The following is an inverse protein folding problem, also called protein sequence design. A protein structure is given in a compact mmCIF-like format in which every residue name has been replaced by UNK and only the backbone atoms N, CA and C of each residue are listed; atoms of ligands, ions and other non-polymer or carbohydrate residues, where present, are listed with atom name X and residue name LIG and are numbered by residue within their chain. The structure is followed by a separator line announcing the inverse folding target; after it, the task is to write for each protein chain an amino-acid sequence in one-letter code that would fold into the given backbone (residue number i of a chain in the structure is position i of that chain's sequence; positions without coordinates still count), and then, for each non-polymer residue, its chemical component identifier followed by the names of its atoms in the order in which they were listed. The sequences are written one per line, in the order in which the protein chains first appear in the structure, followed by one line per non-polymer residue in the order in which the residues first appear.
data_IF_772431528356
#
_entry.id   IF_772431528356
#
_cell.length_a   1.000
_cell.length_b   1.000
_cell.length_c   1.000
_cell.angle_alpha   90.00
_cell.angle_beta   90.00
_cell.angle_gamma   90.00
#
_symmetry.space_group_name_H-M   'P 1'
#
loop_
_entity.id
_entity.type
_entity.pdbx_description
1 polymer ?
#
# COMPACT_ATOMS: atom_id res chain seq x y z
N UNK A 1 -5.37 21.43 -15.95
CA UNK A 1 -6.54 22.38 -15.80
C UNK A 1 -7.70 21.66 -16.06
N UNK A 2 -8.19 21.54 -14.60
CA UNK A 2 -9.18 21.08 -14.42
C UNK A 2 -10.50 21.74 -15.43
N UNK A 3 -11.59 20.60 -15.62
CA UNK A 3 -13.06 20.86 -15.74
C UNK A 3 -13.84 19.97 -15.05
N UNK A 4 -14.73 20.61 -14.18
CA UNK A 4 -16.06 20.23 -13.37
C UNK A 4 -16.74 19.11 -14.36
N UNK A 5 -17.52 18.03 -13.94
CA UNK A 5 -18.67 17.54 -14.69
C UNK A 5 -19.15 17.06 -13.72
N UNK A 6 -20.60 18.34 -13.61
CA UNK A 6 -21.81 18.24 -12.76
C UNK A 6 -22.74 17.47 -13.79
N UNK A 7 -23.49 16.51 -13.23
CA UNK A 7 -24.53 15.40 -13.57
C UNK A 7 -26.19 16.22 -13.92
N UNK A 8 -26.86 16.57 -15.31
CA UNK A 8 -28.25 16.69 -14.73
C UNK A 8 -28.92 15.64 -15.36
N UNK A 9 -29.75 15.21 -14.53
CA UNK A 9 -31.33 14.56 -15.11
C UNK A 9 -32.29 15.15 -16.63
N UNK A 10 -32.81 14.46 -16.92
CA UNK A 10 -33.55 14.75 -18.02
C UNK A 10 -34.61 15.25 -17.87
N UNK A 11 -35.49 15.81 -19.06
CA UNK A 11 -36.40 15.64 -19.64
C UNK A 11 -37.15 16.85 -20.46
N UNK A 12 -37.72 16.99 -21.62
CA UNK A 12 -38.84 17.61 -22.27
C UNK A 12 -38.24 18.83 -23.37
N UNK A 13 -38.35 18.53 -24.81
CA UNK A 13 -39.32 18.81 -25.65
C UNK A 13 -39.14 20.69 -26.10
N UNK A 14 -38.30 21.47 -27.23
CA UNK A 14 -39.39 21.51 -28.22
C UNK A 14 -38.60 22.20 -28.82
N UNK A 15 -38.12 22.04 -29.97
CA UNK A 15 -38.50 23.44 -31.78
C UNK A 15 -36.70 24.31 -31.55
N UNK A 16 -36.46 24.45 -32.49
CA UNK A 16 -35.87 25.72 -33.28
C UNK A 16 -34.39 25.85 -33.14
N UNK A 17 -33.72 25.56 -34.36
CA UNK A 17 -33.18 26.55 -35.48
C UNK A 17 -32.14 27.65 -35.21
N UNK A 18 -30.96 27.84 -34.78
CA UNK A 18 -29.79 28.67 -36.24
C UNK A 18 -28.58 27.65 -35.65
N UNK A 19 -27.87 28.02 -37.01
CA UNK A 19 -26.39 28.07 -37.16
C UNK A 19 -25.76 29.17 -36.44
N UNK A 20 -24.50 29.14 -36.27
CA UNK A 20 -23.44 29.41 -36.83
C UNK A 20 -22.26 29.24 -36.33
N UNK A 21 -20.87 28.65 -37.59
CA UNK A 21 -19.97 28.57 -37.74
C UNK A 21 -18.67 29.96 -37.57
N UNK A 22 -17.85 29.60 -36.21
CA UNK A 22 -16.44 30.34 -36.71
C UNK A 22 -15.45 29.95 -36.24
N UNK A 23 -14.32 30.17 -36.87
CA UNK A 23 -13.06 29.33 -36.92
C UNK A 23 -12.01 30.38 -36.82
N UNK A 24 -10.92 30.77 -35.91
CA UNK A 24 -9.94 31.53 -36.11
C UNK A 24 -8.71 30.60 -34.72
N UNK A 25 -7.97 30.29 -35.63
CA UNK A 25 -6.19 30.96 -34.93
C UNK A 25 -5.65 31.79 -36.34
N UNK A 26 -4.35 32.21 -36.27
CA UNK A 26 -3.01 31.97 -35.44
C UNK A 26 -2.40 33.08 -35.28
N UNK A 27 -1.52 33.79 -34.34
CA UNK A 27 -0.05 34.09 -34.84
C UNK A 27 1.06 34.38 -34.12
N UNK A 28 2.40 34.10 -34.73
CA UNK A 28 3.51 34.13 -34.07
C UNK A 28 4.29 35.08 -33.16
N UNK A 29 5.58 35.10 -33.02
CA UNK A 29 6.55 35.50 -32.71
C UNK A 29 7.08 36.61 -31.28
N UNK A 30 8.33 36.60 -31.07
CA UNK A 30 9.15 35.99 -31.18
C UNK A 30 10.42 37.03 -29.90
N UNK A 31 11.75 36.66 -29.95
CA UNK A 31 12.99 36.87 -30.05
C UNK A 31 13.35 37.37 -28.27
N UNK A 32 14.14 36.37 -27.89
CA UNK A 32 15.14 36.64 -26.58
C UNK A 32 16.35 37.92 -27.46
N UNK A 33 17.39 38.40 -26.11
CA UNK A 33 18.15 38.04 -26.37
C UNK A 33 19.31 37.92 -24.62
N UNK A 34 20.40 37.40 -24.44
CA UNK A 34 21.57 37.91 -23.81
C UNK A 34 21.82 38.50 -22.88
N UNK A 35 22.57 38.22 -21.47
CA UNK A 35 24.32 38.20 -21.40
C UNK A 35 24.64 38.03 -19.65
N UNK A 36 25.35 37.28 -19.37
CA UNK A 36 26.71 37.04 -18.90
C UNK A 36 26.95 38.20 -17.71
N UNK A 37 27.35 37.22 -16.55
CA UNK A 37 28.57 37.65 -16.03
C UNK A 37 28.77 36.54 -14.44
N UNK A 38 30.20 35.99 -14.33
CA UNK A 38 31.28 35.50 -13.27
C UNK A 38 31.67 36.34 -13.00
N UNK A 39 32.21 36.96 -11.95
CA UNK A 39 33.73 36.11 -11.53
C UNK A 39 33.98 35.82 -10.27
N UNK A 40 34.74 34.47 -10.08
CA UNK A 40 35.26 34.39 -8.69
C UNK A 40 36.98 35.35 -8.61
N UNK A 41 37.50 34.90 -7.20
CA UNK A 41 38.98 33.86 -7.48
C UNK A 41 38.96 33.26 -6.28
N UNK A 42 40.42 32.63 -6.65
CA UNK A 42 40.74 31.41 -5.56
C UNK A 42 41.68 31.75 -4.71
N UNK A 43 42.05 30.96 -3.99
CA UNK A 43 43.70 30.66 -3.38
C UNK A 43 43.77 30.50 -2.03
N UNK A 44 44.09 29.02 -1.41
CA UNK A 44 45.23 28.25 -1.76
C UNK A 44 45.86 27.37 -0.18
N UNK A 45 46.32 26.61 -0.52
CA UNK A 45 47.28 25.47 0.27
C UNK A 45 47.01 25.74 1.94
N UNK A 46 47.69 24.54 2.70
CA UNK A 46 48.39 22.95 2.24
C UNK A 46 48.87 22.53 3.73
N UNK A 47 48.06 21.10 3.48
CA UNK A 47 48.68 19.72 4.15
C UNK A 47 49.06 20.01 5.85
N UNK A 48 49.29 18.30 6.23
CA UNK A 48 50.16 17.28 7.22
C UNK A 48 49.24 17.30 8.56
N UNK A 49 48.99 16.43 8.76
CA UNK A 49 49.32 15.71 10.33
C UNK A 49 51.03 14.88 9.78
N UNK A 50 51.51 14.21 10.82
CA UNK A 50 50.79 13.27 12.23
C UNK A 50 52.34 13.45 12.98
N UNK A 51 51.81 13.52 14.40
CA UNK A 51 52.80 12.15 15.45
C UNK A 51 52.07 12.40 17.03
N UNK A 52 52.56 11.60 17.44
CA UNK A 52 52.18 10.92 18.60
C UNK A 52 53.07 11.18 19.85
N UNK A 53 52.41 11.07 21.13
CA UNK A 53 52.78 10.67 22.54
C UNK A 53 54.05 11.46 23.68
N UNK A 54 54.25 11.14 24.44
CA UNK A 54 52.82 10.96 26.09
C UNK A 54 53.34 11.90 27.63
N UNK A 55 53.16 10.76 28.93
CA UNK A 55 53.07 10.91 29.83
C UNK A 55 52.79 11.91 30.85
N UNK A 56 51.89 11.45 31.98
CA UNK A 56 51.92 11.79 33.33
C UNK A 56 50.94 12.98 33.92
N UNK A 57 49.60 12.25 34.18
CA UNK A 57 49.17 11.73 35.69
C UNK A 57 49.03 13.05 36.73
N UNK A 58 47.88 13.44 37.31
CA UNK A 58 47.50 13.49 38.82
C UNK A 58 46.11 14.01 38.53
N UNK A 59 45.95 13.26 39.36
CA UNK A 59 44.40 12.49 40.62
C UNK A 59 43.82 14.13 41.01
N UNK A 60 42.16 14.00 40.82
CA UNK A 60 41.50 14.97 41.97
C UNK A 60 40.23 14.41 41.95
N UNK A 61 39.90 13.47 43.00
CA UNK A 61 39.57 13.98 44.09
C UNK A 61 37.61 14.06 43.79
N UNK A 62 36.83 13.09 43.79
CA UNK A 62 35.49 12.85 44.23
C UNK A 62 34.86 13.40 45.74
N UNK A 63 34.19 14.03 45.88
CA UNK A 63 33.60 14.07 47.50
C UNK A 63 32.39 13.33 47.30
N UNK A 64 32.48 12.29 48.10
CA UNK A 64 30.80 11.22 48.65
C UNK A 64 29.90 12.42 49.60
N UNK A 65 29.01 13.04 49.71
CA UNK A 65 28.30 13.74 50.79
C UNK A 65 27.40 12.56 51.23
N UNK A 66 27.85 11.88 52.40
CA UNK A 66 27.14 10.90 53.47
C UNK A 66 25.73 11.74 53.78
N UNK A 67 24.46 11.10 53.42
CA UNK A 67 22.73 12.09 54.33
C UNK A 67 22.88 11.08 55.30
N UNK A 68 22.90 11.15 56.30
CA UNK A 68 22.25 10.50 57.37
C UNK A 68 20.98 10.67 57.36
N UNK A 69 20.33 8.99 57.62
CA UNK A 69 18.91 9.33 57.67
C UNK A 69 19.02 8.90 59.13
N UNK A 70 18.06 10.30 59.78
CA UNK A 70 17.72 10.73 61.40
C UNK A 70 16.13 10.07 61.71
N UNK A 71 16.08 9.17 61.75
CA UNK A 71 14.39 8.67 62.38
C UNK A 71 14.19 9.80 63.50
N UNK A 72 13.17 10.70 63.12
CA UNK A 72 12.46 11.32 63.52
C UNK A 72 10.96 11.07 64.02
N UNK A 73 10.42 10.00 65.10
CA UNK A 73 9.02 10.03 65.31
C UNK A 73 8.34 10.96 66.02
N UNK A 74 7.27 11.39 64.89
CA UNK A 74 6.73 13.01 65.60
C UNK A 74 5.32 12.92 65.08
N UNK A 75 4.44 12.00 66.24
CA UNK A 75 3.27 12.46 66.13
C UNK A 75 2.48 13.54 65.81
N UNK A 76 1.95 13.96 64.61
CA UNK A 76 1.20 14.87 64.72
C UNK A 76 -0.13 14.61 63.81
N UNK A 77 -1.24 14.54 64.52
CA UNK A 77 -2.34 14.29 63.93
C UNK A 77 -3.04 15.70 62.84
N UNK A 78 -2.97 15.65 61.73
CA UNK A 78 -3.53 16.17 60.87
C UNK A 78 -4.97 15.84 60.59
N UNK A 79 -5.92 16.95 61.05
CA UNK A 79 -7.64 16.44 60.70
C UNK A 79 -7.66 16.72 59.61
N UNK A 80 -8.88 15.95 59.15
CA UNK A 80 -9.49 15.71 57.65
C UNK A 80 -9.76 16.70 57.33
N UNK A 81 -9.99 17.82 57.23
CA UNK A 81 -10.38 19.38 56.42
C UNK A 81 -8.76 19.49 55.15
N UNK A 82 -7.35 18.87 55.76
CA UNK A 82 -6.24 19.55 55.07
C UNK A 82 -6.04 18.28 54.04
N UNK A 83 -6.86 17.11 54.24
CA UNK A 83 -7.36 15.88 53.04
C UNK A 83 -8.14 16.38 52.16
N UNK A 84 -9.12 16.97 52.68
CA UNK A 84 -10.35 17.22 51.48
C UNK A 84 -9.47 18.29 50.81
N UNK A 85 -8.59 19.57 51.49
CA UNK A 85 -8.42 20.64 50.44
C UNK A 85 -7.12 20.10 49.10
N UNK A 86 -6.26 19.20 49.70
CA UNK A 86 -5.17 18.81 48.80
C UNK A 86 -5.63 17.93 47.79
N UNK A 87 -7.04 17.17 48.22
CA UNK A 87 -8.20 16.43 47.20
C UNK A 87 -8.96 17.66 46.46
N UNK A 88 -9.70 18.25 46.93
CA UNK A 88 -10.11 19.40 46.19
C UNK A 88 -9.20 20.42 45.24
N UNK A 89 -8.31 20.60 45.84
CA UNK A 89 -6.92 21.30 44.38
C UNK A 89 -6.53 20.77 43.47
N UNK A 90 -6.16 19.66 43.90
CA UNK A 90 -5.39 18.22 43.14
C UNK A 90 -6.84 18.05 41.52
N UNK A 91 -7.93 17.68 42.14
CA UNK A 91 -8.93 17.81 41.15
C UNK A 91 -9.35 18.68 40.13
N UNK A 92 -9.45 20.12 40.87
CA UNK A 92 -9.16 21.78 40.23
C UNK A 92 -8.40 21.55 39.35
N UNK A 93 -7.14 21.47 39.88
CA UNK A 93 -5.84 21.22 38.58
C UNK A 93 -6.39 20.72 37.71
N UNK A 94 -6.71 19.20 37.93
CA UNK A 94 -7.40 18.39 36.68
C UNK A 94 -8.26 19.11 35.78
N UNK A 95 -9.27 20.07 36.33
CA UNK A 95 -10.49 20.45 35.47
C UNK A 95 -10.03 21.90 34.92
N UNK A 96 -8.54 22.50 35.45
CA UNK A 96 -8.38 24.01 34.74
C UNK A 96 -7.29 24.02 34.09
N UNK A 97 -6.45 22.95 34.39
CA UNK A 97 -4.99 22.51 33.38
C UNK A 97 -5.13 21.72 32.15
N UNK A 98 -6.03 20.95 32.11
CA UNK A 98 -5.94 19.77 30.52
C UNK A 98 -4.98 19.15 30.41
N UNK A 99 -4.39 19.03 31.69
CA UNK A 99 -3.46 17.51 31.76
C UNK A 99 -4.35 16.54 32.04
N UNK A 100 -5.31 16.07 31.62
CA UNK A 100 -5.65 14.71 31.27
C UNK A 100 -4.83 14.48 30.09
N UNK A 101 -3.59 13.91 30.27
CA UNK A 101 -3.09 13.11 28.97
C UNK A 101 -4.07 12.09 28.59
N UNK A 102 -5.14 12.13 27.40
CA UNK A 102 -6.18 11.38 27.08
C UNK A 102 -4.89 10.30 26.41
N UNK A 103 -4.61 8.98 27.21
CA UNK A 103 -3.69 8.12 26.54
C UNK A 103 -4.11 7.65 25.52
N UNK A 104 -3.95 7.98 24.48
CA UNK A 104 -4.55 7.72 22.88
C UNK A 104 -4.74 6.83 22.94
N UNK A 105 -6.30 6.63 22.19
CA UNK A 105 -7.45 5.56 22.13
C UNK A 105 -6.18 4.49 21.29
N UNK A 106 -6.22 3.05 21.56
CA UNK A 106 -5.23 2.15 20.76
C UNK A 106 -6.37 1.29 19.86
N UNK A 107 -6.02 1.62 18.58
CA UNK A 107 -6.86 0.49 18.04
C UNK A 107 -6.58 -0.65 17.42
N UNK A 108 -6.79 -2.12 17.96
CA UNK A 108 -5.74 -3.01 17.37
C UNK A 108 -5.99 -3.50 15.97
N UNK A 109 -5.22 -3.90 14.97
CA UNK A 109 -5.34 -4.11 13.80
C UNK A 109 -4.32 -5.71 13.52
N UNK A 110 -5.54 -6.76 12.72
CA UNK A 110 -4.34 -7.97 12.02
C UNK A 110 -3.87 -7.98 11.01
N UNK A 111 -2.83 -8.37 11.21
CA UNK A 111 -2.04 -8.60 9.68
C UNK A 111 -1.52 -10.00 9.09
N UNK A 112 -1.90 -10.09 8.07
CA UNK A 112 -1.58 -11.51 7.82
C UNK A 112 -0.82 -11.68 6.47
N UNK A 113 0.18 -12.12 6.29
CA UNK A 113 1.38 -11.82 5.30
C UNK A 113 1.98 -13.31 4.68
N UNK A 114 2.16 -13.65 3.78
CA UNK A 114 2.70 -14.64 3.04
C UNK A 114 4.26 -14.76 3.19
N UNK A 115 4.78 -15.91 3.10
CA UNK A 115 6.31 -16.07 2.87
C UNK A 115 6.87 -15.35 2.12
N UNK A 116 7.95 -14.85 2.01
CA UNK A 116 8.48 -14.09 0.75
C UNK A 116 8.11 -12.33 0.71
N UNK A 117 6.99 -12.11 1.05
CA UNK A 117 6.19 -10.86 1.07
C UNK A 117 7.25 -9.51 2.09
N UNK A 118 8.32 -9.86 2.32
CA UNK A 118 8.86 -9.34 3.37
C UNK A 118 8.79 -7.48 3.43
N UNK A 119 9.32 -7.50 2.07
CA UNK A 119 9.40 -5.85 1.81
C UNK A 119 7.95 -5.24 1.98
N UNK A 120 6.58 -6.14 1.90
CA UNK A 120 5.27 -5.56 2.07
C UNK A 120 5.88 -5.55 3.56
N UNK A 121 5.95 -6.47 4.33
CA UNK A 121 5.55 -6.43 6.11
C UNK A 121 6.40 -5.50 6.26
N UNK A 122 7.47 -4.96 5.98
CA UNK A 122 8.33 -3.71 6.60
C UNK A 122 7.52 -2.60 5.98
N UNK A 123 7.21 -2.44 4.51
CA UNK A 123 6.20 -1.12 4.57
C UNK A 123 5.25 -1.03 5.04
N UNK A 124 4.61 -2.02 5.96
CA UNK A 124 3.47 -2.30 6.73
C UNK A 124 3.83 -1.63 8.08
N UNK A 125 4.91 -2.18 8.68
CA UNK A 125 5.31 -1.91 10.05
C UNK A 125 6.18 -0.40 9.61
N UNK A 126 7.05 -0.03 8.74
CA UNK A 126 7.22 1.37 8.46
C UNK A 126 5.65 2.31 8.63
N UNK A 127 4.90 2.28 7.91
CA UNK A 127 3.54 2.70 8.05
C UNK A 127 3.02 3.05 8.99
N UNK A 128 2.91 2.09 10.02
CA UNK A 128 2.25 1.96 11.47
C UNK A 128 3.82 2.69 12.20
N UNK A 129 4.90 2.38 11.87
CA UNK A 129 5.88 3.59 13.07
C UNK A 129 5.11 5.25 12.51
N UNK A 130 5.67 5.29 11.36
CA UNK A 130 5.43 6.97 11.02
C UNK A 130 4.22 7.48 11.47
N UNK A 131 3.11 7.06 11.77
CA UNK A 131 1.61 7.30 12.20
C UNK A 131 1.79 7.44 13.37
N UNK A 132 2.34 6.34 14.25
CA UNK A 132 2.41 6.68 15.64
C UNK A 132 3.26 7.46 16.16
N UNK A 133 4.54 7.84 15.52
CA UNK A 133 5.72 9.02 16.13
C UNK A 133 5.39 10.35 15.49
N UNK A 134 4.18 10.20 14.37
CA UNK A 134 3.81 11.85 14.20
C UNK A 134 2.90 12.23 15.48
N UNK A 135 3.40 12.92 16.34
CA UNK A 135 2.44 13.14 18.05
C UNK A 135 2.13 14.66 17.47
N UNK A 136 2.10 15.22 16.57
CA UNK A 136 1.19 16.79 16.79
C UNK A 136 -0.17 16.84 16.16
N UNK A 137 -0.64 15.32 15.60
CA UNK A 137 -1.89 15.87 14.83
C UNK A 137 -2.53 14.40 15.13
N UNK A 138 -1.98 13.29 15.75
CA UNK A 138 -2.46 11.74 15.91
C UNK A 138 -3.93 11.65 17.02
N UNK A 139 -4.91 11.34 16.81
CA UNK A 139 -5.95 10.94 17.77
C UNK A 139 -5.89 9.71 18.48
N UNK A 140 -4.97 8.98 18.13
CA UNK A 140 -5.25 7.12 18.22
C UNK A 140 -3.83 6.51 17.82
N UNK A 141 -3.14 5.55 18.75
CA UNK A 141 -2.44 4.53 18.09
C UNK A 141 -2.72 3.73 17.39
N UNK A 142 -1.82 2.83 16.61
CA UNK A 142 -2.02 1.82 15.95
C UNK A 142 -1.19 0.55 16.69
N UNK A 143 -2.34 -0.17 16.82
CA UNK A 143 -1.37 -1.57 17.84
C UNK A 143 -1.79 -2.84 16.50
N UNK A 144 -0.67 -2.97 15.97
CA UNK A 144 -0.73 -4.58 14.91
C UNK A 144 0.04 -5.60 15.21
N UNK A 145 -1.16 -6.55 15.16
CA UNK A 145 -0.56 -7.99 15.11
C UNK A 145 -0.70 -8.62 14.36
N UNK A 146 0.58 -9.40 14.24
CA UNK A 146 1.19 -9.59 12.54
C UNK A 146 1.19 -11.07 12.55
N UNK A 147 0.90 -12.13 11.75
CA UNK A 147 1.11 -13.59 11.50
C UNK A 147 1.97 -13.84 10.22
N UNK A 148 2.89 -14.34 10.23
CA UNK A 148 3.00 -14.88 8.55
C UNK A 148 2.97 -16.56 8.53
N UNK A 149 2.26 -16.56 7.15
CA UNK A 149 1.67 -18.14 6.78
C UNK A 149 2.28 -18.51 5.72
N UNK A 150 2.60 -19.76 5.74
CA UNK A 150 3.64 -20.49 4.54
C UNK A 150 2.67 -21.28 3.97
N UNK A 151 0.97 -21.65 4.18
CA UNK A 151 0.08 -22.35 4.05
C UNK A 151 -0.60 -21.92 3.16
N UNK A 152 -1.38 -22.46 2.41
CA UNK A 152 -2.74 -22.62 1.50
C UNK A 152 -3.59 -23.22 2.38
N UNK A 153 -3.44 -24.04 3.37
CA UNK A 153 -4.73 -25.07 3.76
C UNK A 153 -5.55 -23.69 4.76
N UNK A 154 -6.80 -24.21 4.01
CA UNK A 154 -8.04 -23.70 4.82
C UNK A 154 -8.26 -23.97 6.06
N UNK A 155 -7.96 -25.05 6.33
CA UNK A 155 -8.20 -24.85 8.05
C UNK A 155 -7.37 -24.75 8.68
N UNK A 156 -5.73 -24.76 8.43
CA UNK A 156 -5.05 -23.74 9.11
C UNK A 156 -5.16 -22.18 9.03
N UNK A 157 -5.28 -21.63 7.76
CA UNK A 157 -5.75 -20.41 7.99
C UNK A 157 -6.86 -20.09 8.86
N UNK A 158 -8.05 -21.07 8.76
CA UNK A 158 -9.17 -20.46 9.22
C UNK A 158 -9.02 -20.23 10.96
N UNK A 159 -7.84 -21.51 11.41
CA UNK A 159 -7.62 -20.83 12.92
C UNK A 159 -6.87 -20.25 13.16
N UNK A 160 -6.12 -19.60 12.33
CA UNK A 160 -5.23 -17.87 12.10
C UNK A 160 -5.93 -17.24 12.11
N UNK A 161 -6.81 -16.86 11.55
CA UNK A 161 -8.19 -15.99 11.29
C UNK A 161 -8.81 -15.63 12.60
N UNK A 162 -9.49 -16.98 13.12
CA UNK A 162 -10.32 -16.93 14.55
C UNK A 162 -9.16 -16.30 15.36
N UNK A 163 -7.96 -16.59 15.30
CA UNK A 163 -7.01 -16.05 16.71
C UNK A 163 -6.69 -15.16 16.44
N UNK A 164 -6.86 -14.15 15.14
CA UNK A 164 -7.04 -13.04 14.92
C UNK A 164 -8.24 -12.15 15.41
N UNK A 165 -9.05 -12.59 15.04
CA UNK A 165 -10.58 -12.12 15.68
C UNK A 165 -10.74 -12.33 17.43
N UNK A 166 -10.01 -13.55 17.70
CA UNK A 166 -9.92 -13.38 19.47
C UNK A 166 -9.07 -12.39 20.09
N UNK A 167 -7.97 -11.94 19.65
CA UNK A 167 -7.23 -11.01 19.56
C UNK A 167 -7.93 -9.12 19.16
N UNK A 168 -9.74 -9.64 19.11
CA UNK A 168 -10.36 -7.76 19.09
C UNK A 168 -10.09 -6.86 18.34
N UNK A 169 -9.04 -7.49 16.81
CA UNK A 169 -9.01 -6.46 16.11
C UNK A 169 -10.26 -6.01 15.08
N UNK A 170 -9.84 -4.55 15.30
CA UNK A 170 -11.23 -4.01 14.18
C UNK A 170 -10.72 -3.84 12.53
N UNK A 171 -9.71 -4.35 11.81
CA UNK A 171 -10.07 -4.49 10.78
C UNK A 171 -8.16 -5.49 10.56
N UNK A 172 -8.79 -6.18 9.51
CA UNK A 172 -7.37 -7.16 9.50
C UNK A 172 -6.67 -6.05 7.58
N UNK A 173 -5.86 -6.49 7.91
CA UNK A 173 -4.60 -6.03 6.82
C UNK A 173 -3.64 -7.75 6.11
N UNK A 174 -4.06 -7.42 4.73
CA UNK A 174 -2.51 -8.76 4.55
C UNK A 174 -2.25 -8.54 2.94
N UNK A 175 -1.10 -9.04 2.89
CA UNK A 175 -0.85 -9.77 1.36
C UNK A 175 -0.85 -11.52 1.37
N UNK A 176 -1.57 -11.77 0.85
CA UNK A 176 -1.54 -13.35 0.23
C UNK A 176 -1.90 -13.69 -1.16
N UNK A 177 -1.26 -15.14 -1.47
CA UNK A 177 -1.65 -15.67 -2.44
C UNK A 177 -2.95 -15.64 -3.03
N UNK A 178 -3.76 -15.92 -3.88
CA UNK A 178 -5.23 -16.33 -4.38
C UNK A 178 -5.93 -17.42 -3.41
N UNK A 179 -5.29 -18.56 -3.55
CA UNK A 179 -5.70 -19.48 -2.71
C UNK A 179 -5.68 -19.58 -1.33
N UNK A 180 -5.14 -18.25 -0.70
CA UNK A 180 -5.41 -17.86 0.53
C UNK A 180 -6.41 -17.14 1.10
N UNK A 181 -6.24 -16.39 -0.16
CA UNK A 181 -7.75 -14.94 0.16
C UNK A 181 -8.87 -15.72 0.04
N UNK A 182 -9.20 -17.21 -0.95
CA UNK A 182 -10.91 -17.03 -0.67
C UNK A 182 -11.12 -17.37 0.76
N UNK A 183 -10.28 -18.27 1.13
CA UNK A 183 -10.44 -18.43 2.78
C UNK A 183 -10.62 -17.07 3.46
N UNK A 184 -9.95 -16.10 3.18
CA UNK A 184 -9.74 -14.67 4.20
C UNK A 184 -11.06 -14.00 3.65
N UNK A 185 -11.23 -14.21 2.16
CA UNK A 185 -12.91 -13.73 1.97
C UNK A 185 -14.12 -14.01 2.20
N UNK A 186 -14.09 -15.46 2.49
CA UNK A 186 -15.13 -15.99 2.77
C UNK A 186 -15.53 -15.75 4.62
N UNK A 187 -14.16 -15.70 5.63
CA UNK A 187 -14.35 -14.94 6.66
C UNK A 187 -14.72 -13.68 6.99
N UNK A 188 -14.03 -12.80 5.95
CA UNK A 188 -14.33 -11.20 5.88
C UNK A 188 -15.65 -11.11 5.79
N UNK A 189 -16.31 -11.54 4.74
CA UNK A 189 -17.36 -11.79 4.49
C UNK A 189 -18.90 -11.88 5.70
N UNK A 190 -18.60 -13.66 6.11
CA UNK A 190 -19.41 -14.12 7.27
C UNK A 190 -19.56 -13.12 8.45
N UNK A 191 -17.99 -12.94 9.02
CA UNK A 191 -18.00 -12.09 10.06
C UNK A 191 -17.89 -10.63 10.20
N UNK A 192 -18.59 -9.97 9.01
CA UNK A 192 -18.16 -8.44 8.61
C UNK A 192 -16.92 -7.76 8.67
N UNK A 193 -16.00 -8.50 9.20
CA UNK A 193 -14.66 -7.94 8.95
C UNK A 193 -14.11 -6.90 8.08
N UNK A 194 -13.72 -6.00 7.92
CA UNK A 194 -13.07 -5.07 7.05
C UNK A 194 -11.89 -5.97 6.64
N UNK A 195 -11.32 -6.38 5.48
CA UNK A 195 -9.74 -6.59 5.33
C UNK A 195 -9.47 -5.60 3.97
N UNK A 196 -8.17 -5.05 4.34
CA UNK A 196 -7.85 -4.56 3.54
C UNK A 196 -6.65 -5.15 2.65
N UNK A 197 -6.43 -5.34 1.56
CA UNK A 197 -5.15 -6.16 0.64
C UNK A 197 -4.84 -4.87 -0.03
N UNK A 198 -3.53 -4.81 -0.33
CA UNK A 198 -2.46 -4.36 -1.41
C UNK A 198 -2.55 -5.05 -2.48
N UNK A 199 -3.15 -6.13 -2.80
CA UNK A 199 -2.82 -7.01 -3.72
C UNK A 199 -4.25 -8.42 -3.76
N UNK A 200 -4.88 -8.21 -4.60
CA UNK A 200 -6.00 -9.47 -4.92
C UNK A 200 -6.78 -9.24 -6.12
N UNK A 201 -6.83 -10.75 -7.24
CA UNK A 201 -7.69 -10.53 -8.21
C UNK A 201 -8.57 -9.49 -8.76
N UNK A 202 -8.96 -9.44 -10.12
CA UNK A 202 -9.52 -8.29 -10.95
C UNK A 202 -10.76 -8.98 -10.73
N UNK A 203 -11.68 -10.01 -10.18
CA UNK A 203 -13.06 -9.78 -9.70
C UNK A 203 -12.89 -10.79 -8.62
N UNK A 204 -13.24 -9.67 -7.49
CA UNK A 204 -14.10 -10.80 -6.37
C UNK A 204 -15.49 -10.68 -6.85
N UNK A 205 -15.82 -11.82 -7.28
CA UNK A 205 -17.58 -12.01 -7.54
C UNK A 205 -18.32 -11.66 -6.32
N UNK A 206 -18.85 -10.28 -6.92
CA UNK A 206 -19.47 -9.26 -5.96
C UNK A 206 -20.99 -10.13 -5.34
N UNK A 207 -21.18 -10.27 -4.20
CA UNK A 207 -22.42 -11.13 -3.73
C UNK A 207 -23.44 -10.93 -4.41
N UNK A 208 -24.26 -12.01 -5.24
CA UNK A 208 -25.26 -11.95 -6.43
C UNK A 208 -26.65 -10.83 -5.57
N UNK A 209 -26.61 -11.32 -3.86
CA UNK A 209 -27.42 -11.34 -3.11
C UNK A 209 -27.30 -9.45 -2.30
N UNK A 210 -26.66 -8.47 -3.39
CA UNK A 210 -26.28 -7.26 -2.90
C UNK A 210 -26.28 -6.91 -1.79
N UNK A 211 -25.21 -7.86 -0.92
CA UNK A 211 -24.32 -7.06 0.38
C UNK A 211 -23.18 -6.88 0.10
N UNK A 212 -22.89 -5.40 0.99
CA UNK A 212 -21.62 -5.10 1.19
C UNK A 212 -20.04 -5.78 0.94
N UNK A 213 -19.38 -5.96 0.49
CA UNK A 213 -18.06 -6.99 0.14
C UNK A 213 -17.12 -6.24 1.28
N UNK A 214 -16.84 -7.19 2.07
CA UNK A 214 -16.11 -6.48 3.06
C UNK A 214 -14.22 -6.46 3.05
N UNK A 215 -14.05 -7.28 1.85
CA UNK A 215 -13.08 -6.93 1.36
C UNK A 215 -12.82 -5.26 0.79
N UNK A 216 -11.17 -4.89 0.43
CA UNK A 216 -11.15 -3.78 -0.12
C UNK A 216 -9.65 -3.75 -0.97
N UNK A 217 -9.90 -3.82 -2.15
CA UNK A 217 -8.94 -4.28 -3.02
C UNK A 217 -7.95 -2.48 -2.78
N UNK A 218 -6.64 -2.17 -3.08
CA UNK A 218 -5.79 -0.98 -2.96
C UNK A 218 -5.32 -1.72 -4.48
N UNK A 219 -5.15 -2.26 -5.05
CA UNK A 219 -4.80 -2.36 -6.90
C UNK A 219 -5.61 -2.20 -7.83
N UNK A 220 -5.71 -0.72 -8.26
CA UNK A 220 -6.25 -0.26 -9.76
C UNK A 220 -6.33 -1.88 -10.51
N UNK A 221 -7.61 -1.27 -11.10
CA UNK A 221 -8.65 -2.26 -12.60
C UNK A 221 -7.02 -2.34 -13.00
N UNK A 222 -6.31 -2.56 -14.39
CA UNK A 222 -5.57 -2.31 -15.14
C UNK A 222 -5.85 -3.05 -16.40
N UNK A 223 -6.67 -3.88 -16.42
CA UNK A 223 -7.10 -4.50 -17.85
C UNK A 223 -7.65 -3.70 -19.19
N UNK A 224 -8.26 -2.65 -18.27
CA UNK A 224 -8.65 -1.23 -19.16
C UNK A 224 -7.08 -0.67 -20.17
N UNK A 225 -5.83 -0.25 -19.03
CA UNK A 225 -5.08 0.20 -19.46
C UNK A 225 -4.26 -0.26 -20.95
N UNK A 226 -4.69 -1.92 -20.52
CA UNK A 226 -3.82 -2.61 -21.30
C UNK A 226 -4.44 -2.52 -23.07
N UNK A 227 -5.97 -2.46 -23.06
CA UNK A 227 -7.15 -2.31 -24.16
C UNK A 227 -6.54 -0.96 -24.41
N UNK A 228 -6.60 0.27 -23.81
CA UNK A 228 -6.05 1.25 -24.02
C UNK A 228 -4.59 1.77 -24.94
N UNK A 229 -4.01 1.04 -24.23
CA UNK A 229 -2.45 1.10 -24.58
C UNK A 229 -2.28 0.18 -26.42
N UNK A 230 -2.87 -0.91 -26.35
CA UNK A 230 -3.09 -1.70 -27.79
C UNK A 230 -3.92 -0.54 -28.63
N UNK A 231 -5.03 -0.27 -28.31
CA UNK A 231 -5.78 0.85 -29.22
C UNK A 231 -4.85 2.00 -29.65
N UNK A 232 -3.91 2.45 -28.62
CA UNK A 232 -2.95 3.82 -28.66
C UNK A 232 -1.89 3.39 -29.81
N UNK A 233 -1.24 2.30 -29.99
CA UNK A 233 0.07 2.10 -30.29
C UNK A 233 -1.09 0.89 -32.30
N UNK A 234 -2.27 1.08 -32.11
CA UNK A 234 -2.88 0.25 -33.07
C UNK A 234 -2.60 -0.55 -33.84
N UNK A 235 -2.53 -2.03 -32.20
CA UNK A 235 -1.81 -3.06 -32.38
C UNK A 235 -3.05 -4.30 -33.14
N UNK A 236 -3.26 -4.78 -34.30
CA UNK A 236 -4.49 -5.59 -34.54
C UNK A 236 -4.41 -6.79 -34.47
N UNK A 237 -2.77 -7.47 -33.94
CA UNK A 237 -2.59 -8.96 -33.66
C UNK A 237 -2.00 -8.55 -32.55
N UNK A 238 -2.29 -9.89 -31.64
CA UNK A 238 -1.50 -9.24 -29.98
C UNK A 238 -1.21 -10.75 -29.68
N UNK A 239 -0.31 -10.91 -28.84
CA UNK A 239 0.39 -12.77 -28.66
C UNK A 239 0.10 -12.70 -26.94
N UNK A 240 -0.63 -13.20 -26.69
CA UNK A 240 -0.87 -13.29 -24.79
C UNK A 240 -0.40 -14.24 -24.22
N UNK A 241 0.85 -14.08 -23.24
CA UNK A 241 1.94 -15.25 -22.62
C UNK A 241 1.27 -15.10 -21.26
N UNK A 242 0.96 -15.79 -20.28
CA UNK A 242 0.37 -15.42 -18.84
C UNK A 242 0.95 -16.99 -17.83
N UNK A 243 1.33 -16.54 -16.65
CA UNK A 243 1.78 -18.05 -15.94
C UNK A 243 0.43 -18.27 -14.92
N UNK A 244 -0.50 -17.55 -14.38
CA UNK A 244 -1.27 -17.68 -13.39
C UNK A 244 -2.77 -17.72 -13.77
N UNK A 245 -3.41 -18.09 -12.99
CA UNK A 245 -4.82 -18.20 -13.19
C UNK A 245 -5.29 -16.89 -13.06
N UNK A 246 -4.65 -15.75 -12.25
CA UNK A 246 -5.33 -14.51 -12.57
C UNK A 246 -4.97 -13.62 -14.18
N UNK A 247 -3.99 -14.70 -14.76
CA UNK A 247 -3.74 -13.89 -15.99
C UNK A 247 -4.79 -14.31 -16.61
N UNK A 248 -5.48 -15.59 -16.72
CA UNK A 248 -6.66 -15.79 -17.44
C UNK A 248 -7.66 -14.86 -17.52
N UNK A 249 -8.06 -14.80 -16.29
CA UNK A 249 -9.37 -14.03 -15.89
C UNK A 249 -8.72 -12.14 -16.01
N UNK A 250 -7.95 -11.85 -16.48
CA UNK A 250 -7.53 -10.59 -16.77
C UNK A 250 -7.70 -10.76 -18.20
N UNK A 251 -7.25 -12.17 -19.29
CA UNK A 251 -7.61 -12.33 -20.60
C UNK A 251 -9.11 -12.26 -20.84
N UNK A 252 -10.24 -12.66 -19.62
CA UNK A 252 -11.32 -13.23 -19.95
C UNK A 252 -12.05 -11.55 -20.08
N UNK A 253 -11.51 -10.46 -19.20
CA UNK A 253 -11.83 -9.45 -18.80
C UNK A 253 -11.17 -8.67 -20.18
N UNK A 254 -10.52 -8.67 -20.40
CA UNK A 254 -9.85 -8.35 -22.05
C UNK A 254 -10.90 -8.49 -23.64
N UNK A 255 -11.45 -9.89 -23.20
CA UNK A 255 -12.42 -10.35 -24.41
C UNK A 255 -14.13 -9.61 -23.67
N UNK A 256 -13.93 -9.86 -22.56
CA UNK A 256 -15.61 -8.80 -22.35
C UNK A 256 -15.42 -7.65 -22.52
N UNK A 257 -14.45 -6.72 -22.56
CA UNK A 257 -14.25 -5.40 -22.72
C UNK A 257 -14.00 -5.43 -24.57
N UNK A 258 -13.82 -6.14 -25.11
CA UNK A 258 -14.18 -6.23 -26.78
C UNK A 258 -15.35 -6.54 -27.15
N UNK A 259 -16.06 -5.53 -27.59
CA UNK A 259 -17.35 -5.40 -28.03
C UNK A 259 -17.46 -6.39 -29.86
N UNK A 260 -18.22 -7.12 -29.59
CA UNK A 260 -18.30 -8.41 -30.60
C UNK A 260 -18.31 -7.23 -31.88
N UNK A 261 -17.91 -7.65 -33.36
CA UNK A 261 -18.13 -6.67 -34.51
C UNK A 261 -17.91 -5.48 -34.44
N UNK A 262 -17.06 -4.86 -33.20
CA UNK A 262 -15.98 -4.03 -33.41
C UNK A 262 -15.12 -4.22 -32.86
N UNK A 263 -14.41 -4.99 -33.30
CA UNK A 263 -12.93 -5.70 -32.50
C UNK A 263 -11.50 -4.39 -33.30
N UNK A 264 -11.00 -3.82 -32.08
CA UNK A 264 -10.08 -3.02 -32.47
C UNK A 264 -8.68 -3.54 -32.79
N UNK A 265 -8.73 -4.78 -32.14
CA UNK A 265 -7.48 -6.04 -32.64
C UNK A 265 -8.12 -7.54 -31.70
N UNK A 266 -7.71 -8.27 -32.52
CA UNK A 266 -7.37 -9.66 -32.11
C UNK A 266 -6.49 -10.10 -31.06
N UNK A 267 -6.81 -11.05 -30.18
CA UNK A 267 -5.51 -12.04 -29.72
C UNK A 267 -5.24 -13.49 -30.76
N UNK A 268 -4.32 -13.52 -31.11
CA UNK A 268 -3.90 -14.44 -32.09
C UNK A 268 -3.76 -15.78 -31.43
N UNK A 269 -2.69 -15.69 -30.15
CA UNK A 269 -2.15 -16.58 -30.16
C UNK A 269 -2.47 -16.51 -28.61
N UNK A 270 -2.97 -17.28 -27.46
CA UNK A 270 -2.83 -17.41 -25.74
C UNK A 270 -1.95 -18.41 -25.49
N UNK A 271 -0.99 -18.40 -24.78
CA UNK A 271 0.08 -19.51 -24.02
C UNK A 271 0.36 -19.64 -22.80
N UNK A 272 -0.17 -20.57 -21.79
CA UNK A 272 0.26 -20.58 -20.47
C UNK A 272 2.31 -20.81 -20.48
N UNK A 273 2.66 -20.16 -19.50
CA UNK A 273 4.21 -20.45 -19.56
C UNK A 273 4.18 -20.81 -18.17
N UNK A 274 5.19 -21.60 -17.39
CA UNK A 274 5.47 -22.22 -16.31
C UNK A 274 6.70 -21.61 -16.40
N UNK A 275 7.48 -21.62 -16.96
CA UNK A 275 9.20 -21.24 -17.15
C UNK A 275 9.88 -20.30 -18.20
N UNK A 276 10.75 -19.42 -18.49
CA UNK A 276 11.35 -18.72 -19.08
C UNK A 276 11.64 -19.43 -20.09
N UNK A 277 12.02 -20.77 -20.31
CA UNK A 277 12.75 -21.33 -20.96
C UNK A 277 11.76 -21.65 -21.77
N UNK A 278 10.46 -22.05 -21.53
CA UNK A 278 9.10 -22.75 -22.42
C UNK A 278 8.65 -21.20 -23.08
N UNK A 279 8.76 -19.80 -22.37
CA UNK A 279 8.04 -18.56 -23.44
C UNK A 279 9.26 -18.59 -24.09
N UNK A 280 10.97 -18.42 -23.77
CA UNK A 280 11.37 -18.64 -25.23
C UNK A 280 11.76 -19.50 -26.17
N UNK A 281 10.80 -20.87 -26.45
CA UNK A 281 11.00 -22.28 -26.78
C UNK A 281 9.68 -21.56 -27.78
N UNK A 282 8.65 -21.02 -27.14
CA UNK A 282 7.42 -20.83 -28.08
C UNK A 282 7.64 -19.18 -29.23
N UNK A 283 8.39 -18.84 -28.32
CA UNK A 283 8.83 -17.33 -29.46
C UNK A 283 9.56 -17.63 -30.72
N UNK A 284 10.63 -18.50 -30.50
CA UNK A 284 11.65 -18.92 -31.48
C UNK A 284 10.61 -20.04 -32.65
N UNK A 285 9.26 -20.69 -32.07
CA UNK A 285 8.54 -21.34 -32.77
C UNK A 285 7.98 -20.24 -33.82
N UNK A 286 7.01 -19.26 -33.00
CA UNK A 286 6.72 -18.36 -34.01
C UNK A 286 7.58 -17.51 -34.92
N UNK A 287 9.11 -16.93 -35.09
CA UNK A 287 10.30 -16.86 -35.38
C UNK A 287 10.30 -17.80 -36.38
N UNK A 288 10.23 -18.97 -36.64
CA UNK A 288 10.62 -20.24 -37.96
C UNK A 288 8.81 -20.09 -38.48
N UNK A 289 7.74 -19.69 -38.22
CA UNK A 289 6.61 -19.59 -38.82
C UNK A 289 6.89 -18.09 -39.93
N UNK A 290 7.04 -17.07 -38.92
CA UNK A 290 7.28 -16.05 -39.79
C UNK A 290 8.16 -14.60 -39.10
N UNK A 291 9.27 -15.14 -39.90
CA UNK A 291 10.55 -14.26 -39.78
C UNK A 291 9.67 -12.59 -39.70
N UNK A 292 9.60 -11.91 -40.64
CA UNK A 292 9.30 -10.61 -40.53
C UNK A 292 7.77 -9.99 -40.38
N UNK A 293 7.26 -11.00 -39.77
CA UNK A 293 5.97 -9.98 -38.58
C UNK A 293 6.29 -9.30 -37.87
N UNK A 294 5.23 -7.95 -37.25
CA UNK A 294 5.18 -7.77 -36.32
C UNK A 294 4.83 -8.24 -35.43
N UNK A 295 5.00 -8.47 -34.39
CA UNK A 295 4.60 -9.72 -32.88
C UNK A 295 4.84 -8.61 -31.54
N UNK A 296 3.58 -8.47 -31.67
CA UNK A 296 3.04 -7.84 -30.23
C UNK A 296 2.94 -8.70 -28.86
N UNK A 297 3.45 -8.60 -28.00
CA UNK A 297 3.44 -9.61 -27.03
C UNK A 297 3.30 -9.05 -25.38
N UNK A 298 1.83 -9.39 -25.29
CA UNK A 298 1.50 -9.24 -23.79
C UNK A 298 1.87 -10.38 -22.59
N UNK A 299 2.87 -9.98 -21.90
CA UNK A 299 3.57 -10.87 -20.86
C UNK A 299 2.83 -10.34 -19.58
N UNK A 300 2.01 -11.10 -19.01
CA UNK A 300 1.34 -11.19 -17.95
C UNK A 300 1.60 -12.49 -16.91
N UNK A 301 2.85 -11.94 -16.69
CA UNK A 301 3.81 -13.06 -15.36
C UNK A 301 4.35 -11.79 -14.45
N UNK A 302 5.26 -12.50 -13.26
CA UNK A 302 5.41 -11.95 -12.29
C UNK A 302 6.77 -11.04 -13.09
N UNK A 303 7.27 -10.24 -11.99
CA UNK A 303 8.13 -9.43 -12.51
C UNK A 303 9.55 -10.00 -13.35
N UNK A 304 9.95 -10.35 -12.04
CA UNK A 304 11.46 -11.37 -12.56
C UNK A 304 11.11 -12.29 -13.24
N UNK A 305 9.98 -12.93 -13.94
CA UNK A 305 9.71 -13.74 -14.81
C UNK A 305 9.89 -13.01 -16.34
N UNK A 306 9.14 -11.93 -15.94
CA UNK A 306 9.41 -11.21 -17.44
C UNK A 306 10.42 -10.20 -17.79
N UNK A 307 11.11 -10.16 -16.91
CA UNK A 307 13.04 -9.49 -16.79
C UNK A 307 13.53 -10.62 -17.46
N UNK A 308 13.02 -11.84 -16.98
CA UNK A 308 13.59 -12.93 -17.44
C UNK A 308 13.64 -13.59 -18.81
N UNK A 309 12.50 -13.35 -19.38
CA UNK A 309 12.33 -13.52 -20.52
C UNK A 309 12.42 -12.65 -21.47
N UNK A 310 12.19 -11.55 -21.36
CA UNK A 310 13.22 -10.16 -21.89
C UNK A 310 14.94 -10.68 -22.20
N UNK A 311 15.61 -10.42 -21.35
CA UNK A 311 16.57 -10.50 -21.47
C UNK A 311 16.88 -11.66 -22.01
N UNK A 312 16.65 -13.11 -21.65
CA UNK A 312 16.64 -14.30 -22.52
C UNK A 312 16.35 -14.07 -23.70
N UNK A 313 15.69 -13.16 -24.23
CA UNK A 313 15.30 -13.04 -25.89
C UNK A 313 16.11 -12.39 -26.52
N UNK A 314 16.47 -11.06 -26.26
CA UNK A 314 17.54 -10.73 -26.22
C UNK A 314 19.06 -11.12 -26.77
N UNK A 315 19.31 -11.55 -25.73
CA UNK A 315 20.66 -12.60 -25.60
C UNK A 315 20.74 -13.83 -26.95
N UNK A 316 19.14 -14.16 -27.17
CA UNK A 316 19.15 -15.14 -28.03
C UNK A 316 19.09 -15.04 -29.59
N UNK A 317 20.09 -15.37 -30.42
CA UNK A 317 20.50 -15.56 -31.78
C UNK A 317 19.59 -15.62 -32.48
N UNK A 318 18.81 -16.02 -32.30
CA UNK A 318 17.77 -17.06 -33.04
C UNK A 318 16.30 -16.12 -33.23
N UNK A 319 16.40 -15.16 -32.45
CA UNK A 319 15.27 -14.59 -32.24
C UNK A 319 15.47 -13.04 -32.72
N UNK A 320 14.45 -12.39 -33.40
CA UNK A 320 14.73 -11.25 -33.81
C UNK A 320 13.94 -9.66 -33.12
N UNK A 321 15.29 -9.32 -33.00
CA UNK A 321 15.03 -7.82 -32.24
C UNK A 321 14.02 -6.94 -32.18
N UNK A 322 13.93 -6.45 -33.51
CA UNK A 322 13.51 -5.31 -34.34
C UNK A 322 11.80 -5.81 -34.61
N UNK A 323 11.54 -6.95 -34.91
CA UNK A 323 10.13 -7.28 -35.03
C UNK A 323 8.92 -7.40 -34.12
N UNK A 324 10.08 -7.39 -32.27
CA UNK A 324 9.03 -7.52 -31.61
C UNK A 324 8.75 -6.26 -30.50
N UNK A 325 7.94 -6.24 -29.86
CA UNK A 325 7.49 -5.40 -28.86
C UNK A 325 6.48 -5.59 -27.97
N UNK A 326 7.12 -5.51 -26.70
CA UNK A 326 6.46 -6.11 -25.58
C UNK A 326 5.87 -5.22 -24.71
N UNK A 327 4.64 -5.40 -24.29
CA UNK A 327 3.35 -5.04 -23.07
C UNK A 327 3.63 -5.90 -22.22
N UNK A 328 4.50 -4.98 -21.01
CA UNK A 328 4.19 -5.51 -19.83
C UNK A 328 3.08 -5.29 -19.11
N UNK A 329 1.92 -6.38 -18.90
CA UNK A 329 0.75 -6.39 -18.40
C UNK A 329 0.59 -5.78 -16.87
N UNK A 330 1.89 -6.35 -16.17
CA UNK A 330 1.77 -5.69 -14.70
C UNK A 330 2.42 -4.72 -14.22
N UNK A 331 2.39 -3.94 -12.62
CA UNK A 331 2.69 -3.25 -12.22
C UNK A 331 4.69 -3.55 -12.60
N UNK A 332 5.01 -4.20 -12.79
CA UNK A 332 6.41 -4.27 -12.81
C UNK A 332 7.63 -3.71 -13.47
N UNK A 333 7.18 -2.19 -13.69
CA UNK A 333 8.31 -1.24 -14.01
C UNK A 333 8.41 -0.54 -12.74
N UNK A 334 8.30 -0.96 -11.55
CA UNK A 334 8.58 0.39 -10.33
C UNK A 334 10.02 -0.36 -9.90
N UNK A 335 10.60 -1.07 -10.33
CA UNK A 335 12.16 -1.55 -10.03
C UNK A 335 12.87 -0.79 -11.68
N UNK A 336 14.36 -0.11 -11.00
CA UNK A 336 14.57 0.21 -12.30
C UNK A 336 15.57 -0.62 -13.26
N UNK A 337 14.84 -1.29 -14.12
CA UNK A 337 15.30 -2.10 -14.79
C UNK A 337 16.02 -1.22 -16.00
N UNK A 338 15.89 -0.09 -16.52
CA UNK A 338 16.62 0.77 -17.65
C UNK A 338 18.08 0.48 -16.95
N UNK A 339 18.23 1.00 -16.05
CA UNK A 339 19.46 1.11 -15.33
C UNK A 339 20.63 -0.80 -14.67
N UNK A 340 19.75 -1.49 -14.87
CA UNK A 340 20.51 -2.76 -15.11
C UNK A 340 20.96 -3.23 -15.62
N UNK A 341 19.88 -3.71 -16.85
CA UNK A 341 19.68 -4.14 -17.92
C UNK A 341 19.69 -3.80 -19.07
N UNK A 342 21.28 -3.48 -19.44
CA UNK A 342 21.31 -2.81 -21.19
C UNK A 342 20.28 -3.52 -22.40
N UNK A 343 20.17 -4.68 -21.79
CA UNK A 343 19.70 -5.61 -23.09
C UNK A 343 17.93 -4.96 -23.11
N UNK A 344 17.41 -4.32 -22.24
CA UNK A 344 15.98 -3.53 -22.59
C UNK A 344 16.47 -2.30 -23.32
N UNK A 345 17.30 -2.02 -23.72
CA UNK A 345 17.88 -0.73 -24.99
C UNK A 345 17.63 -1.69 -26.54
N UNK A 346 17.79 -2.74 -26.55
CA UNK A 346 17.96 -3.44 -27.75
C UNK A 346 16.32 -3.72 -28.23
N UNK A 347 15.39 -3.58 -27.53
CA UNK A 347 14.05 -4.32 -27.85
C UNK A 347 12.88 -3.13 -27.41
N UNK A 348 11.62 -3.28 -28.16
CA UNK A 348 10.73 -2.21 -27.90
C UNK A 348 9.92 -3.00 -26.61
N UNK A 349 9.83 -2.19 -25.28
CA UNK A 349 9.54 -2.11 -24.07
C UNK A 349 8.18 -1.18 -23.20
N UNK A 350 7.04 -1.44 -23.08
CA UNK A 350 5.75 -0.82 -22.86
C UNK A 350 5.49 -1.21 -21.39
N UNK A 351 5.37 -0.87 -20.32
CA UNK A 351 4.75 -1.27 -19.30
C UNK A 351 4.06 0.31 -18.51
N UNK A 352 3.20 -0.26 -17.12
CA UNK A 352 2.93 0.29 -16.48
C UNK A 352 3.89 1.14 -14.82
N UNK A 353 3.85 1.76 -14.28
CA UNK A 353 4.15 2.30 -12.74
C UNK A 353 3.12 2.97 -12.19
N UNK A 354 2.79 2.70 -11.46
CA UNK A 354 2.02 3.47 -10.38
C UNK A 354 2.71 4.31 -9.38
N UNK A 355 4.20 4.17 -8.94
CA UNK A 355 4.90 4.90 -8.51
C UNK A 355 5.60 6.25 -9.28
N UNK A 356 5.58 7.05 -8.44
CA UNK A 356 5.81 8.37 -9.49
C UNK A 356 7.14 8.96 -8.41
N UNK A 357 8.38 8.59 -8.66
CA UNK A 357 9.41 9.01 -7.97
C UNK A 357 9.66 10.73 -8.17
N UNK A 358 8.96 11.08 -9.19
CA UNK A 358 9.20 12.64 -9.16
C UNK A 358 8.29 13.75 -7.95
N UNK A 359 7.27 13.37 -8.01
CA UNK A 359 6.14 13.70 -6.59
C UNK A 359 6.79 13.95 -5.47
N UNK A 360 7.38 14.36 -4.94
CA UNK A 360 7.40 14.89 -3.60
C UNK A 360 7.11 14.04 -2.15
N UNK A 361 6.14 13.89 -2.07
CA UNK A 361 5.64 12.56 -1.18
C UNK A 361 6.29 11.67 -0.84
N UNK A 362 6.83 10.90 -2.48
CA UNK A 362 7.35 9.55 -2.63
C UNK A 362 8.61 10.20 -2.30
N UNK A 363 9.53 10.98 -2.59
CA UNK A 363 10.82 11.71 -2.72
C UNK A 363 11.24 11.59 -1.09
N UNK A 364 10.43 12.17 -0.32
CA UNK A 364 10.36 12.31 1.45
C UNK A 364 10.21 10.56 1.98
N UNK A 365 9.11 10.12 1.32
CA UNK A 365 8.98 8.59 1.56
C UNK A 365 10.33 7.55 1.37
N UNK A 366 10.64 7.35 -0.04
CA UNK A 366 12.05 6.85 -0.46
C UNK A 366 13.21 7.13 0.56
N UNK A 367 13.13 8.46 1.07
CA UNK A 367 14.35 9.21 1.98
C UNK A 367 14.28 8.56 2.93
N UNK A 368 13.16 8.28 3.30
CA UNK A 368 13.33 7.63 4.61
C UNK A 368 13.33 6.00 4.60
N UNK A 369 12.96 5.14 3.46
CA UNK A 369 13.02 3.96 3.41
C UNK A 369 14.35 3.35 3.30
N UNK A 370 14.87 4.31 2.61
CA UNK A 370 16.41 4.05 2.09
C UNK A 370 17.48 3.98 3.25
N UNK A 371 16.74 4.98 4.32
CA UNK A 371 17.41 4.85 5.91
C UNK A 371 17.48 3.70 6.57
N UNK A 372 16.40 3.21 6.18
CA UNK A 372 16.33 1.62 7.17
C UNK A 372 17.10 0.54 6.70
N UNK A 373 17.84 -0.25 7.97
CA UNK A 373 18.86 -1.02 8.35
C UNK A 373 18.08 -2.63 7.56
N UNK A 374 18.80 -2.54 6.31
CA UNK A 374 18.10 -4.35 5.26
C UNK A 374 18.50 -4.61 6.03
N UNK A 375 19.32 -5.80 7.45
CA UNK A 375 19.14 -6.70 8.15
C UNK A 375 18.30 -6.50 8.93
N UNK A 376 17.51 -5.38 10.00
CA UNK A 376 16.21 -5.55 10.67
C UNK A 376 15.19 -4.85 9.74
N UNK A 377 15.25 -4.48 8.38
CA UNK A 377 14.24 -4.54 7.69
C UNK A 377 14.12 -4.99 6.41
N UNK A 378 13.84 -6.51 6.43
CA UNK A 378 14.34 -7.46 4.82
C UNK A 378 13.64 -6.53 3.80
N UNK A 379 13.96 -6.30 2.29
CA UNK A 379 13.10 -5.68 1.35
C UNK A 379 13.40 -4.05 1.65
N UNK A 380 13.51 -3.19 2.37
CA UNK A 380 14.13 -1.94 2.53
C UNK A 380 15.71 -1.75 2.29
N UNK A 381 16.04 -0.07 2.48
CA UNK A 381 17.18 0.44 2.30
C UNK A 381 17.36 0.20 0.57
N UNK A 382 16.79 0.24 -0.04
CA UNK A 382 16.82 0.68 -1.58
C UNK A 382 16.33 1.87 -2.00
N UNK A 383 16.52 2.10 -3.13
CA UNK A 383 16.29 3.39 -3.85
C UNK A 383 14.78 3.62 -4.66
N UNK A 384 14.41 2.24 -4.38
CA UNK A 384 12.83 1.56 -4.95
C UNK A 384 11.93 0.93 -4.04
N UNK A 385 10.82 0.57 -4.56
CA UNK A 385 9.79 0.45 -3.54
C UNK A 385 9.04 -0.36 -4.59
N UNK A 386 8.27 -1.31 -4.19
CA UNK A 386 7.74 -2.55 -5.29
C UNK A 386 6.45 -1.69 -5.13
N UNK A 387 5.28 -1.74 -6.07
CA UNK A 387 3.83 -1.65 -6.40
C UNK A 387 3.23 -1.99 -4.98
N UNK A 388 3.59 -3.48 -4.77
CA UNK A 388 2.95 -4.21 -3.47
C UNK A 388 3.22 -3.52 -2.40
N UNK A 389 4.29 -3.36 -2.17
CA UNK A 389 4.90 -2.56 -0.61
C UNK A 389 4.11 -0.82 -0.67
N UNK A 390 3.89 -0.27 -1.51
CA UNK A 390 3.62 0.92 -1.88
C UNK A 390 2.08 1.01 -1.57
N UNK A 391 1.26 -0.02 -1.96
CA UNK A 391 -0.05 -0.32 -1.65
C UNK A 391 -0.30 -0.55 -0.48
N UNK A 392 0.33 -0.94 -0.07
CA UNK A 392 0.29 -1.59 1.47
C UNK A 392 0.66 -0.66 2.53
N UNK A 393 1.75 0.35 2.29
CA UNK A 393 1.97 1.96 2.59
C UNK A 393 0.69 2.41 3.03
N UNK A 394 0.12 2.97 1.31
CA UNK A 394 -0.93 3.68 1.49
C UNK A 394 -2.51 3.23 1.72
N UNK A 395 -2.59 1.75 1.62
CA UNK A 395 -3.28 0.73 2.66
C UNK A 395 -3.59 1.25 4.15
N UNK A 396 -2.39 1.64 5.19
CA UNK A 396 -3.07 1.67 6.13
C UNK A 396 -2.90 3.06 6.71
N UNK A 397 -2.88 4.04 5.34
CA UNK A 397 -3.27 5.60 5.24
C UNK A 397 -4.75 5.43 5.29
N UNK A 398 -5.26 4.80 4.31
CA UNK A 398 -6.65 4.80 3.76
C UNK A 398 -7.45 4.31 5.27
N UNK A 399 -6.95 3.09 6.04
CA UNK A 399 -7.62 2.51 6.78
C UNK A 399 -7.28 4.36 8.53
N UNK A 400 -6.55 4.44 8.29
CA UNK A 400 -6.18 6.12 9.30
C UNK A 400 -7.03 6.72 9.04
N UNK A 401 -7.37 7.34 8.32
CA UNK A 401 -8.46 8.44 7.37
C UNK A 401 -9.67 7.94 7.79
N UNK A 402 -9.93 6.47 7.37
CA UNK A 402 -11.52 6.20 7.40
C UNK A 402 -11.87 6.30 9.16
N UNK A 403 -10.84 5.77 9.88
CA UNK A 403 -10.90 5.82 11.76
C UNK A 403 -10.95 7.40 11.89
N UNK A 404 -9.91 8.05 11.39
CA UNK A 404 -10.15 8.94 11.73
C UNK A 404 -11.51 10.42 11.22
N UNK A 405 -11.59 9.64 10.20
CA UNK A 405 -13.43 10.30 9.97
C UNK A 405 -14.60 9.63 11.34
N UNK A 406 -14.41 8.53 11.28
CA UNK A 406 -15.69 7.66 12.00
C UNK A 406 -14.97 8.92 13.62
N UNK A 407 -14.27 8.65 13.97
CA UNK A 407 -13.67 9.47 15.22
C UNK A 407 -14.00 11.21 15.44
N UNK A 408 -14.09 11.29 14.19
CA UNK A 408 -14.25 13.08 14.09
C UNK A 408 -15.72 13.23 14.22
N UNK A 409 -16.71 12.19 13.30
CA UNK A 409 -18.18 11.93 13.89
C UNK A 409 -18.54 11.76 15.32
N UNK A 410 -17.66 10.76 15.85
CA UNK A 410 -18.37 10.38 17.29
C UNK A 410 -17.16 9.96 17.52
N UNK A 411 -16.36 10.75 18.75
CA UNK A 411 -15.50 10.80 19.39
C UNK A 411 -15.16 9.16 20.27
N UNK A 412 -16.52 8.99 21.01
CA UNK A 412 -16.84 7.87 21.53
C UNK A 412 -17.45 6.53 21.33
N UNK A 413 -16.78 6.70 19.73
CA UNK A 413 -17.35 5.38 18.83
C UNK A 413 -16.50 4.13 19.72
N UNK A 414 -15.26 4.28 19.59
CA UNK A 414 -13.81 3.06 20.41
C UNK A 414 -14.09 3.32 21.50
N UNK A 415 -14.39 4.20 22.53
CA UNK A 415 -13.75 4.37 23.95
C UNK A 415 -14.41 3.34 24.84
N UNK A 416 -15.51 2.80 24.23
CA UNK A 416 -16.10 1.27 24.96
C UNK A 416 -15.59 0.15 24.93
N UNK A 417 -14.11 -0.05 24.39
CA UNK A 417 -13.76 -1.00 24.41
C UNK A 417 -12.68 -1.58 25.12
N UNK A 418 -12.40 -0.97 26.16
CA UNK A 418 -11.54 -0.75 27.34
C UNK A 418 -11.59 -2.09 28.11
N UNK A 419 -11.28 -3.54 27.78
CA UNK A 419 -10.74 -4.51 28.66
C UNK A 419 -11.06 -4.49 30.23
N UNK A 420 -12.13 -5.37 30.69
CA UNK A 420 -11.69 -5.71 32.66
C UNK A 420 -10.65 -6.55 32.59
N UNK A 421 -9.80 -6.50 33.61
CA UNK A 421 -8.76 -7.22 33.24
C UNK A 421 -9.53 -8.33 34.54
N UNK A 422 -9.63 -9.50 34.92
CA UNK A 422 -10.19 -10.42 35.40
C UNK A 422 -10.66 -11.88 35.24
N UNK A 423 -11.38 -11.98 34.06
CA UNK A 423 -11.92 -13.07 33.66
C UNK A 423 -11.10 -13.06 31.84
N UNK A 424 -10.49 -14.43 31.69
CA UNK A 424 -10.34 -14.34 30.34
C UNK A 424 -10.96 -14.76 28.98
N UNK A 425 -12.16 -13.62 29.11
CA UNK A 425 -12.95 -12.99 27.78
C UNK A 425 -12.50 -11.72 27.84
N UNK A 426 -12.47 -11.47 26.94
CA UNK A 426 -12.21 -9.40 26.72
C UNK A 426 -14.05 -9.75 26.32
N UNK A 427 -14.55 -8.76 26.78
CA UNK A 427 -16.07 -8.33 26.22
C UNK A 427 -15.53 -6.90 25.92
N UNK A 428 -16.33 -6.60 24.41
CA UNK A 428 -16.82 -5.40 23.90
C UNK A 428 -18.32 -5.16 24.54
N UNK A 429 -18.40 -4.44 25.53
CA UNK A 429 -19.56 -3.48 25.47
C UNK A 429 -21.01 -4.66 25.43
N UNK A 430 -20.74 -5.72 26.21
CA UNK A 430 -22.06 -6.73 25.94
C UNK A 430 -21.84 -7.76 24.64
N UNK A 431 -21.02 -6.97 24.08
CA UNK A 431 -20.85 -8.11 22.53
C UNK A 431 -19.67 -9.08 22.89
N UNK A 432 -20.12 -10.20 22.55
CA UNK A 432 -18.84 -11.60 22.54
C UNK A 432 -17.71 -10.99 21.72
N UNK A 433 -16.30 -11.29 22.09
CA UNK A 433 -15.34 -11.79 21.29
C UNK A 433 -15.91 -12.69 19.60
N UNK A 434 -15.16 -11.88 18.47
CA UNK A 434 -15.73 -12.91 17.36
C UNK A 434 -15.46 -14.30 17.72
N UNK A 435 -16.24 -14.88 18.15
CA UNK A 435 -16.18 -16.84 18.66
C UNK A 435 -16.73 -17.31 16.88
N UNK A 436 -15.12 -18.01 16.15
CA UNK A 436 -15.52 -18.82 15.43
C UNK A 436 -16.05 -19.86 14.99
N UNK A 437 -16.11 -20.78 16.49
CA UNK A 437 -16.15 -22.09 16.66
C UNK A 437 -18.24 -21.97 17.04
N UNK A 438 -18.89 -21.18 17.09
CA UNK A 438 -19.98 -20.94 17.43
C UNK A 438 -21.04 -21.94 16.88
N UNK A 439 -21.02 -23.49 17.88
CA UNK A 439 -22.18 -24.67 18.42
C UNK A 439 -23.22 -24.55 17.72
N UNK A 440 -23.65 -23.31 17.23
CA UNK A 440 -25.12 -23.50 17.26
C UNK A 440 -25.65 -22.64 15.78
N UNK A 441 -24.21 -22.90 14.80
CA UNK A 441 -24.57 -22.23 12.74
C UNK A 441 -24.94 -20.89 12.92
N UNK A 442 -25.18 -20.33 13.91
CA UNK A 442 -25.29 -18.38 13.51
C UNK A 442 -24.35 -17.91 14.06
N UNK A 443 -23.28 -17.44 13.34
CA UNK A 443 -22.67 -16.01 13.22
C UNK A 443 -22.49 -15.03 13.79
N UNK A 444 -22.17 -14.28 14.90
CA UNK A 444 -22.31 -12.96 15.11
C UNK A 444 -21.51 -12.14 14.60
N UNK A 445 -21.85 -11.36 13.48
CA UNK A 445 -21.14 -10.13 12.61
C UNK A 445 -20.64 -9.54 13.57
N UNK A 446 -19.29 -8.73 13.53
CA UNK A 446 -18.59 -7.62 13.68
C UNK A 446 -19.54 -6.33 13.87
N UNK A 447 -19.94 -6.16 15.12
CA UNK A 447 -20.84 -4.84 15.18
C UNK A 447 -20.18 -2.95 14.32
N UNK A 448 -19.27 -3.62 14.31
CA UNK A 448 -18.64 -2.11 13.41
C UNK A 448 -17.92 -2.17 11.91
N UNK A 449 -18.14 -3.68 11.95
CA UNK A 449 -17.32 -3.80 10.47
C UNK A 449 -18.29 -2.86 8.74
N UNK A 450 -19.65 -3.22 8.94
CA UNK A 450 -20.18 -2.44 8.18
C UNK A 450 -20.01 -0.80 8.10
N UNK A 451 -19.80 -0.38 8.81
CA UNK A 451 -19.38 0.85 9.31
C UNK A 451 -18.04 1.28 8.80
N UNK A 452 -17.39 0.66 9.25
CA UNK A 452 -15.72 0.56 9.17
C UNK A 452 -15.61 0.36 7.29
N UNK A 453 -16.48 -0.91 7.04
CA UNK A 453 -16.01 -1.16 5.39
C UNK A 453 -16.74 0.15 4.92
N UNK A 454 -17.85 0.95 4.63
CA UNK A 454 -18.45 2.34 4.28
C UNK A 454 -17.55 3.33 3.90
N UNK A 455 -16.78 3.38 5.71
CA UNK A 455 -16.05 4.71 5.47
C UNK A 455 -14.42 4.54 4.49
N UNK A 456 -14.10 3.35 4.87
CA UNK A 456 -13.06 2.64 3.70
C UNK A 456 -13.34 3.23 2.14
N UNK A 457 -14.47 2.82 1.50
CA UNK A 457 -14.92 2.84 0.12
C UNK A 457 -15.38 4.45 -0.10
N UNK A 458 -15.37 5.67 1.00
CA UNK A 458 -15.35 6.72 1.16
C UNK A 458 -14.37 7.68 1.57
N UNK A 459 -12.85 7.14 1.23
CA UNK A 459 -11.84 7.70 2.13
C UNK A 459 -11.36 8.13 0.59
N UNK A 460 -10.91 9.84 0.29
CA UNK A 460 -10.52 10.36 -0.50
C UNK A 460 -9.25 11.18 0.19
N UNK A 461 -8.24 10.38 0.05
CA UNK A 461 -6.73 10.90 -0.13
C UNK A 461 -6.06 11.81 -1.01
N UNK A 462 -6.67 13.18 -1.35
CA UNK A 462 -6.05 13.81 -1.84
C UNK A 462 -5.14 14.73 -0.87
N UNK A 463 -3.79 14.05 -1.38
CA UNK A 463 -2.59 14.18 -0.83
C UNK A 463 -2.74 15.77 -1.74
N UNK A 464 -2.55 16.59 -0.87
CA UNK A 464 -3.12 18.38 -1.44
C UNK A 464 -1.68 18.31 -1.96
N UNK A 465 -1.47 18.67 -3.24
CA UNK A 465 -0.39 19.90 -3.87
C UNK A 465 -0.53 21.11 -3.68
#
# INVERSE_FOLDING_TARGET
MAVNLTIPAGSASTKNKKENITISSPRHAGSSPSAVTRPGPRIGSTRRGPASAPWYGRRRHSIPLKISVRQHQGHTKMGGRFLFFVWFVTVLDCFYNGLCSSMGEKIPLGAIFEQGTDDVQTAFKFAISNHNQNDSGRRFELQAYVDVINTADAFKLSRLICNQFSRGVFSMLGAVSPDSFDTLHSYSNTFQMPFVTPWFPEKVVAPSSGFLDYATSMRPEYHQAIIDTVKYYGWRRIIYLYDSNDGLLRLQQIYQALIPGNEFFQVRTVRRISNVSEALQFLRGLEEQSRWENKYVVLDCSADMAKEIVVGHVRDIALGRRTYHYLLSGLVMDDRWEAEVVEYGAINITGFRIVDSSKKHVRDFLEGWKRLDAVQSPGAGRDTISAQAALMYDAVFVLVEAFNKILRKKPDNFKNINLRPGRGQFYNNGSKILDCNASGGRVNPWEHGDKISRYLRKVNIKKNY
#
